data_IF_483473876416
#
_entry.id   IF_483473876416
#
_cell.length_a   1.000
_cell.length_b   1.000
_cell.length_c   1.000
_cell.angle_alpha   90.00
_cell.angle_beta   90.00
_cell.angle_gamma   90.00
#
_symmetry.space_group_name_H-M   'P 1'
#
loop_
_entity.id
_entity.type
_entity.pdbx_description
1 polymer ?
#
# COMPACT_ATOMS: atom_id res chain seq x y z
N UNK A 1 16.03 -11.40 -19.12
CA UNK A 1 14.62 -10.64 -19.18
C UNK A 1 13.82 -10.07 -18.49
N UNK A 2 14.06 -8.40 -18.37
CA UNK A 2 14.02 -7.62 -17.61
C UNK A 2 12.95 -6.64 -18.01
N UNK A 3 11.80 -7.24 -17.73
CA UNK A 3 10.33 -6.48 -18.10
C UNK A 3 10.08 -5.59 -16.72
N UNK A 4 10.49 -5.80 -15.51
CA UNK A 4 10.20 -4.93 -14.34
C UNK A 4 10.80 -3.78 -14.46
N UNK A 5 11.80 -3.28 -14.62
CA UNK A 5 12.46 -2.11 -14.95
C UNK A 5 11.89 -1.18 -15.91
N UNK A 6 10.53 -1.47 -16.89
CA UNK A 6 10.35 -1.15 -18.09
C UNK A 6 9.09 -1.10 -17.79
N UNK A 7 7.97 -1.55 -16.95
CA UNK A 7 6.68 -1.80 -16.73
C UNK A 7 6.23 -1.16 -15.34
N UNK A 8 4.91 -0.35 -15.79
CA UNK A 8 4.15 0.15 -14.91
C UNK A 8 3.33 -1.12 -14.04
N UNK A 9 3.40 -1.46 -13.22
CA UNK A 9 2.41 -2.80 -12.66
C UNK A 9 1.59 -1.90 -11.22
N UNK A 10 0.47 -2.33 -11.30
CA UNK A 10 -0.10 -1.97 -10.18
C UNK A 10 0.44 -2.86 -8.78
N UNK A 11 0.64 -2.16 -7.51
CA UNK A 11 0.80 -2.78 -6.81
C UNK A 11 -0.89 -2.75 -5.67
N UNK A 12 -1.50 -3.81 -5.27
CA UNK A 12 -2.94 -4.17 -4.90
C UNK A 12 -3.20 -4.79 -3.36
N UNK A 13 -3.61 -3.79 -2.61
CA UNK A 13 -4.07 -4.58 -1.40
C UNK A 13 -5.48 -4.33 -1.09
N UNK A 14 -5.95 -5.48 -0.43
CA UNK A 14 -7.27 -5.89 -0.11
C UNK A 14 -7.54 -4.49 0.91
N UNK A 15 -8.87 -3.59 0.89
CA UNK A 15 -8.81 -2.69 1.88
C UNK A 15 -9.84 -2.96 2.51
N UNK A 16 -9.92 -3.43 3.64
CA UNK A 16 -11.32 -3.66 4.30
C UNK A 16 -11.21 -3.65 5.98
N UNK A 17 -12.02 -2.74 6.46
CA UNK A 17 -11.90 -1.88 8.03
C UNK A 17 -13.19 -2.72 8.95
N UNK A 18 -12.66 -2.92 9.87
CA UNK A 18 -13.71 -3.67 10.98
C UNK A 18 -13.80 -2.52 12.40
N UNK A 19 -14.91 -1.73 12.57
CA UNK A 19 -14.97 -1.19 13.99
C UNK A 19 -14.61 -2.25 15.74
N UNK A 20 -14.32 -1.91 16.62
CA UNK A 20 -14.48 -2.42 17.18
C UNK A 20 -15.36 -3.31 18.08
N UNK A 21 -16.80 -3.20 17.70
CA UNK A 21 -18.12 -3.56 17.75
C UNK A 21 -18.31 -4.81 16.55
N UNK A 22 -17.10 -5.38 15.70
CA UNK A 22 -17.14 -6.08 14.33
C UNK A 22 -18.07 -5.49 13.49
N UNK A 23 -18.88 -4.30 13.26
CA UNK A 23 -19.48 -3.98 12.29
C UNK A 23 -18.73 -3.36 11.01
N UNK A 24 -18.73 -3.66 9.85
CA UNK A 24 -17.80 -3.10 8.65
C UNK A 24 -17.67 -1.47 8.72
N UNK A 25 -16.84 -1.40 8.68
CA UNK A 25 -16.82 0.73 8.75
C UNK A 25 -16.20 0.90 7.50
N UNK A 26 -16.55 2.36 7.15
CA UNK A 26 -15.93 2.76 5.08
C UNK A 26 -14.49 3.36 5.71
N UNK A 27 -13.62 2.84 5.30
CA UNK A 27 -12.14 2.92 5.11
C UNK A 27 -12.23 3.69 3.88
N UNK A 28 -11.43 5.21 4.31
CA UNK A 28 -11.30 6.15 2.93
C UNK A 28 -9.36 7.01 3.30
N UNK A 29 -9.29 7.39 1.78
CA UNK A 29 -7.62 7.70 1.63
C UNK A 29 -6.59 6.53 2.47
N UNK A 30 -6.79 5.37 1.52
CA UNK A 30 -5.66 4.63 1.84
C UNK A 30 -4.28 5.11 1.46
N UNK A 31 -3.42 4.78 1.50
CA UNK A 31 -2.13 5.22 1.74
C UNK A 31 -0.82 4.06 1.80
N UNK A 32 0.07 3.97 0.70
CA UNK A 32 0.47 2.76 0.87
C UNK A 32 2.23 3.15 0.79
N UNK A 33 3.16 2.32 1.36
CA UNK A 33 4.45 2.73 1.73
C UNK A 33 4.86 1.22 1.66
N UNK A 34 6.76 1.26 0.95
CA UNK A 34 7.28 0.20 1.16
C UNK A 34 9.09 0.66 1.45
N UNK A 35 9.22 -0.50 2.54
CA UNK A 35 9.91 -0.39 3.17
C UNK A 35 11.02 -1.66 3.24
N UNK A 36 12.14 -1.54 2.63
CA UNK A 36 13.25 -2.81 2.70
C UNK A 36 13.85 -3.21 4.15
N UNK A 37 13.36 -2.12 5.14
CA UNK A 37 13.90 -2.75 6.94
C UNK A 37 12.35 -2.83 7.44
N UNK A 38 12.67 -3.83 8.85
CA UNK A 38 11.20 -3.91 9.26
C UNK A 38 10.89 -2.67 10.21
N UNK A 39 11.31 -1.73 10.25
CA UNK A 39 10.95 -0.65 11.21
C UNK A 39 9.53 -0.15 10.27
N UNK A 40 8.52 0.37 11.15
CA UNK A 40 7.73 1.36 10.96
C UNK A 40 7.85 2.24 9.57
N UNK A 41 6.85 2.77 8.71
CA UNK A 41 6.59 3.71 8.07
C UNK A 41 6.76 5.58 8.73
N UNK A 42 7.67 5.86 8.36
CA UNK A 42 7.70 7.44 8.74
C UNK A 42 6.92 7.99 7.89
N UNK A 43 6.47 9.53 7.91
CA UNK A 43 5.45 10.63 7.14
C UNK A 43 5.33 10.70 5.61
N UNK A 44 7.07 10.55 5.48
CA UNK A 44 7.45 10.66 3.99
C UNK A 44 7.34 9.42 3.40
N UNK A 45 7.25 8.38 3.96
CA UNK A 45 6.79 6.82 3.55
C UNK A 45 5.71 6.69 2.57
N UNK A 46 4.94 7.29 2.94
CA UNK A 46 3.15 7.10 2.50
C UNK A 46 3.28 8.09 0.97
N UNK A 47 2.27 7.14 0.11
CA UNK A 47 1.92 7.54 -0.95
C UNK A 47 0.73 6.90 -1.14
N UNK A 48 0.12 8.35 -1.79
CA UNK A 48 -1.69 8.02 -2.07
C UNK A 48 -2.35 6.64 -2.98
N UNK A 49 -2.55 6.09 -2.40
CA UNK A 49 -3.42 5.27 -3.13
C UNK A 49 -5.00 5.23 -3.66
N UNK A 50 -5.39 4.97 -4.95
CA UNK A 50 -6.65 4.70 -5.24
C UNK A 50 -7.14 3.92 -4.85
N UNK A 51 -8.89 3.65 -4.51
CA UNK A 51 -9.55 2.47 -4.20
C UNK A 51 -9.87 2.36 -5.91
N UNK A 52 -9.62 0.83 -6.29
CA UNK A 52 -10.33 0.54 -7.33
C UNK A 52 -11.81 0.09 -6.92
N UNK A 53 -13.06 -0.84 -8.08
CA UNK A 53 -14.16 -1.00 -8.36
C UNK A 53 -14.19 -2.30 -6.96
N UNK A 54 -13.17 -2.89 -6.76
CA UNK A 54 -13.51 -4.24 -6.06
C UNK A 54 -13.13 -4.52 -4.60
N UNK A 55 -12.54 -2.86 -4.50
CA UNK A 55 -12.44 -2.42 -3.03
C UNK A 55 -10.69 -2.97 -2.82
N UNK A 56 -9.78 -2.46 -3.50
CA UNK A 56 -8.48 -2.59 -3.11
C UNK A 56 -8.12 -1.24 -3.32
N UNK A 57 -7.10 -0.78 -2.41
CA UNK A 57 -6.39 -0.07 -2.08
C UNK A 57 -5.15 -0.02 -3.33
N UNK A 58 -4.54 0.21 -4.45
CA UNK A 58 -3.46 0.61 -5.67
C UNK A 58 -2.87 1.80 -5.49
N UNK A 59 -1.84 1.07 -6.00
CA UNK A 59 -0.63 2.44 -6.35
C UNK A 59 -0.12 1.45 -7.05
N UNK A 60 0.64 2.62 -8.83
CA UNK A 60 1.67 2.35 -9.69
C UNK A 60 3.18 2.62 -9.28
N UNK A 61 3.88 1.64 -9.14
CA UNK A 61 5.06 1.05 -9.42
C UNK A 61 6.08 1.06 -10.30
N UNK A 62 6.99 1.52 -11.01
CA UNK A 62 7.62 1.32 -12.09
C UNK A 62 7.89 3.11 -12.43
N UNK A 63 8.61 3.16 -13.39
CA UNK A 63 8.94 4.18 -14.02
C UNK A 63 7.92 5.28 -14.19
N UNK A 64 8.16 6.30 -14.20
CA UNK A 64 7.65 7.94 -13.83
C UNK A 64 6.27 7.70 -12.81
N UNK A 65 6.38 6.90 -12.18
CA UNK A 65 5.25 6.51 -10.84
C UNK A 65 6.55 6.58 -9.37
N UNK A 66 6.07 5.62 -8.73
CA UNK A 66 6.58 5.15 -7.52
C UNK A 66 7.42 4.11 -8.05
N UNK A 67 8.87 4.72 -7.86
CA UNK A 67 10.34 4.23 -8.47
C UNK A 67 11.09 3.58 -7.37
N UNK A 68 10.98 1.70 -7.22
CA UNK A 68 11.91 1.31 -6.14
C UNK A 68 13.10 0.44 -6.33
N UNK A 69 14.06 0.53 -6.00
CA UNK A 69 15.46 -0.26 -6.28
C UNK A 69 14.97 -1.68 -6.30
N UNK A 70 15.98 -2.30 -6.69
CA UNK A 70 15.63 -3.63 -6.78
C UNK A 70 15.99 -4.51 -5.26
N UNK A 71 15.03 -5.01 -5.08
CA UNK A 71 14.80 -5.42 -3.80
C UNK A 71 13.16 -5.99 -2.97
N UNK A 72 13.67 -6.57 -1.78
CA UNK A 72 12.53 -7.19 -1.41
C UNK A 72 12.00 -6.01 -0.25
N UNK A 73 10.36 -5.90 -0.03
CA UNK A 73 9.71 -4.82 0.35
C UNK A 73 8.78 -5.27 1.79
N UNK A 74 8.53 -5.12 3.00
CA UNK A 74 7.23 -4.83 3.10
C UNK A 74 6.19 -3.72 2.84
N UNK A 75 5.11 -4.04 2.27
CA UNK A 75 3.77 -3.14 1.88
C UNK A 75 3.23 -2.75 3.36
N UNK A 76 2.94 -1.42 3.89
CA UNK A 76 2.01 -0.86 4.52
C UNK A 76 0.95 -0.45 3.69
N UNK A 77 0.18 -0.18 5.33
CA UNK A 77 -1.15 0.31 4.25
C UNK A 77 -1.66 1.12 5.25
N UNK A 78 -2.34 2.19 5.66
CA UNK A 78 -2.57 2.92 6.39
C UNK A 78 -3.84 3.64 5.48
N UNK A 79 -5.45 4.26 6.58
CA UNK A 79 -6.02 4.67 6.11
C UNK A 79 -7.02 5.36 7.14
N UNK A 80 -8.04 6.05 6.62
CA UNK A 80 -9.00 6.89 7.87
C UNK A 80 -10.05 5.62 7.78
N UNK A 81 -10.74 5.52 9.03
CA UNK A 81 -11.62 4.41 9.27
C UNK A 81 -12.68 4.92 10.70
N UNK A 82 -13.37 5.48 10.18
CA UNK A 82 -13.93 6.14 11.58
C UNK A 82 -13.08 7.25 12.02
N UNK A 83 -12.55 7.34 13.17
CA UNK A 83 -11.90 8.31 14.52
C UNK A 83 -10.43 7.67 14.65
N UNK A 84 -10.10 6.39 13.89
CA UNK A 84 -9.10 5.78 13.74
C UNK A 84 -8.26 5.67 12.32
N UNK A 85 -6.47 5.85 12.43
CA UNK A 85 -5.68 5.64 11.16
C UNK A 85 -4.93 4.43 11.68
N UNK A 86 -5.42 3.43 11.62
CA UNK A 86 -4.68 2.33 11.72
C UNK A 86 -3.44 2.31 10.66
N UNK A 87 -2.13 1.66 11.03
CA UNK A 87 -1.12 1.26 10.42
C UNK A 87 -0.53 -0.03 10.38
N UNK A 88 -0.64 -0.75 9.32
CA UNK A 88 -0.93 -2.33 8.89
C UNK A 88 0.38 -2.86 8.15
N UNK A 89 0.27 -3.88 8.34
CA UNK A 89 1.56 -4.63 7.36
C UNK A 89 0.48 -5.56 6.74
N UNK A 90 0.84 -5.00 5.38
CA UNK A 90 -0.06 -5.55 4.21
C UNK A 90 0.35 -6.93 3.09
N UNK A 91 1.93 -7.40 3.51
CA UNK A 91 2.36 -8.14 2.49
C UNK A 91 3.66 -7.87 2.21
N UNK A 92 4.44 -8.32 1.20
CA UNK A 92 5.82 -8.13 0.91
C UNK A 92 5.57 -7.88 -0.80
N UNK A 93 6.61 -7.62 -1.08
CA UNK A 93 6.78 -6.87 -2.27
C UNK A 93 8.43 -7.88 -3.06
N UNK A 94 8.72 -8.08 -4.15
CA UNK A 94 9.78 -8.21 -4.80
C UNK A 94 9.82 -7.27 -5.54
N UNK A 95 11.13 -6.56 -6.10
CA UNK A 95 11.05 -6.04 -7.10
C UNK A 95 12.35 -7.05 -8.07
N UNK A 96 12.87 -6.82 -9.38
CA UNK A 96 13.14 -7.61 -10.08
C UNK A 96 14.32 -6.82 -10.63
#
# INVERSE_FOLDING_TARGET
>A
MQLAQTSREYVRVSLTATGDNGNPVTATGPRLAFLAGNDNPGEDDWHDAETDDDGHARVLVGPDAIELDTGNYWVWITCTAGAEQPVERAGRLRIY
#
